data_IF_380527684297
#
_entry.id   IF_380527684297
#
_cell.length_a   1.000
_cell.length_b   1.000
_cell.length_c   1.000
_cell.angle_alpha   90.00
_cell.angle_beta   90.00
_cell.angle_gamma   90.00
#
_symmetry.space_group_name_H-M   'P 1'
#
loop_
_entity.id
_entity.type
_entity.pdbx_description
1 polymer ?
#
# COMPACT_ATOMS: atom_id res chain seq x y z
N UNK A 1 -0.16 8.83 23.25
CA UNK A 1 0.43 9.67 23.98
C UNK A 1 -0.37 10.67 24.57
N UNK A 2 0.67 10.64 26.12
CA UNK A 2 -0.04 11.81 27.43
C UNK A 2 0.08 13.11 26.69
N UNK A 3 0.79 13.65 25.61
CA UNK A 3 1.10 14.73 25.57
C UNK A 3 -0.31 15.28 24.04
N UNK A 4 -1.41 14.95 24.38
CA UNK A 4 -2.24 15.26 23.11
C UNK A 4 -3.54 16.03 23.94
N UNK A 5 -3.40 17.54 23.14
CA UNK A 5 -5.22 18.22 23.22
C UNK A 5 -6.11 17.76 22.11
N UNK A 6 -7.72 17.46 22.56
CA UNK A 6 -8.74 18.04 22.08
C UNK A 6 -9.88 18.77 22.62
N UNK A 7 -10.10 19.63 21.81
CA UNK A 7 -11.20 20.60 22.08
C UNK A 7 -12.58 20.35 21.43
N UNK A 8 -13.38 19.93 22.58
CA UNK A 8 -14.77 19.52 22.29
C UNK A 8 -15.65 20.45 21.44
N UNK A 9 -15.30 22.12 21.50
CA UNK A 9 -16.13 23.01 21.23
C UNK A 9 -15.89 23.02 19.73
N UNK A 10 -14.43 23.67 19.11
CA UNK A 10 -14.25 23.60 17.48
C UNK A 10 -13.93 22.83 17.25
N UNK A 11 -13.42 21.17 17.84
CA UNK A 11 -12.63 20.23 17.40
C UNK A 11 -11.38 20.30 16.69
N UNK A 12 -10.74 20.90 17.16
CA UNK A 12 -9.22 21.29 17.16
C UNK A 12 -8.23 20.22 18.16
N UNK A 13 -7.37 20.03 17.78
CA UNK A 13 -6.79 18.96 18.14
C UNK A 13 -5.01 18.80 18.24
N UNK A 14 -3.83 18.27 18.72
CA UNK A 14 -2.75 18.14 18.20
C UNK A 14 -2.35 18.18 19.88
N UNK A 15 -0.80 18.70 19.71
CA UNK A 15 0.34 18.41 20.34
C UNK A 15 0.06 19.74 21.02
N UNK A 16 1.17 19.73 22.23
CA UNK A 16 2.10 21.08 22.63
C UNK A 16 2.29 22.31 22.08
N UNK A 17 3.07 22.22 21.18
CA UNK A 17 3.40 22.99 20.00
C UNK A 17 1.89 23.25 19.34
N UNK A 18 1.33 22.77 18.48
CA UNK A 18 0.21 23.46 17.81
C UNK A 18 -0.72 23.96 18.90
N UNK A 19 -0.93 23.38 20.14
CA UNK A 19 -2.27 24.24 20.84
C UNK A 19 -1.89 25.67 21.42
N UNK A 20 -0.60 25.83 21.51
CA UNK A 20 0.53 27.15 21.44
C UNK A 20 0.33 28.20 19.84
N UNK A 21 0.41 27.18 19.06
CA UNK A 21 0.58 27.53 17.72
C UNK A 21 -0.95 28.65 17.08
N UNK A 22 -1.69 27.53 17.50
CA UNK A 22 -3.60 28.21 17.64
C UNK A 22 -3.89 29.39 18.61
N UNK A 23 -3.15 29.08 19.90
CA UNK A 23 -3.60 30.12 20.63
C UNK A 23 -2.75 31.48 20.37
N UNK A 24 -2.01 31.56 19.76
CA UNK A 24 -1.06 33.00 19.24
C UNK A 24 -1.17 33.23 18.58
N UNK A 25 -2.16 32.73 17.68
CA UNK A 25 -1.88 32.50 15.89
C UNK A 25 -0.15 32.76 15.68
N UNK A 26 0.59 31.70 15.63
CA UNK A 26 1.81 31.36 15.46
C UNK A 26 1.92 30.37 14.95
N UNK A 27 2.94 30.01 13.77
CA UNK A 27 4.00 29.36 13.36
C UNK A 27 4.07 27.92 14.36
N UNK A 28 4.30 26.74 13.87
CA UNK A 28 4.65 25.93 14.43
C UNK A 28 6.08 26.00 14.94
N UNK A 29 6.82 26.76 14.33
CA UNK A 29 8.30 27.08 14.38
C UNK A 29 8.15 28.53 15.82
N UNK A 30 7.65 29.25 15.80
CA UNK A 30 7.18 30.50 16.96
C UNK A 30 6.54 29.79 17.53
N UNK A 31 5.79 28.84 17.89
CA UNK A 31 5.15 28.30 19.01
C UNK A 31 6.31 27.48 19.70
N UNK A 32 6.98 26.87 18.84
CA UNK A 32 8.08 25.75 19.58
C UNK A 32 9.04 26.74 20.78
N UNK A 33 9.45 28.05 19.54
CA UNK A 33 10.98 28.92 20.05
C UNK A 33 10.00 29.67 21.25
N UNK A 34 8.49 29.88 21.20
CA UNK A 34 8.17 30.72 22.59
C UNK A 34 7.94 29.55 23.57
N UNK A 35 7.56 28.47 23.44
CA UNK A 35 7.66 27.51 24.91
C UNK A 35 9.16 27.68 25.32
N UNK A 36 10.26 26.94 24.16
CA UNK A 36 11.66 27.44 24.41
C UNK A 36 11.84 28.50 25.79
N UNK A 37 11.33 29.56 25.56
CA UNK A 37 11.92 30.91 25.90
C UNK A 37 11.12 30.49 27.49
N UNK A 38 9.47 30.66 27.65
CA UNK A 38 8.79 30.73 28.55
C UNK A 38 9.15 29.56 29.73
N UNK A 39 9.72 28.34 29.07
CA UNK A 39 10.45 27.21 29.81
C UNK A 39 11.41 27.49 30.31
N UNK A 40 12.76 28.64 29.96
CA UNK A 40 13.68 28.78 30.26
C UNK A 40 14.85 27.48 29.74
N UNK A 41 14.36 27.17 28.26
CA UNK A 41 14.71 26.35 27.18
C UNK A 41 15.54 27.00 26.56
N UNK A 42 17.07 27.18 26.39
CA UNK A 42 17.95 27.53 25.25
C UNK A 42 17.64 26.86 23.69
N UNK A 43 16.64 27.47 23.02
CA UNK A 43 16.75 26.96 21.73
C UNK A 43 18.14 26.85 21.07
N UNK A 44 19.21 25.94 21.17
CA UNK A 44 20.47 25.62 20.23
C UNK A 44 19.36 25.61 19.29
N UNK A 45 19.68 26.89 18.16
CA UNK A 45 19.76 26.66 16.78
C UNK A 45 19.82 25.30 16.03
N UNK A 46 19.07 24.46 15.75
CA UNK A 46 19.27 23.39 14.93
C UNK A 46 20.74 23.21 13.69
N UNK A 47 21.84 23.32 14.67
CA UNK A 47 22.83 22.57 13.81
C UNK A 47 22.40 22.29 12.43
N UNK A 48 22.33 22.74 11.65
CA UNK A 48 21.88 22.16 9.95
C UNK A 48 22.03 20.79 9.83
N UNK A 49 22.36 20.12 10.56
CA UNK A 49 21.96 18.32 10.81
C UNK A 49 20.86 18.39 10.76
N UNK A 50 20.35 18.20 9.50
CA UNK A 50 18.62 17.34 9.54
C UNK A 50 18.34 16.74 10.10
N UNK A 51 17.74 17.13 11.43
CA UNK A 51 16.53 15.81 12.22
C UNK A 51 16.71 14.77 11.48
N UNK A 52 17.16 13.30 12.30
CA UNK A 52 16.95 12.70 11.42
C UNK A 52 15.56 12.56 11.22
N UNK A 53 15.32 12.80 10.06
CA UNK A 53 13.14 12.06 10.00
C UNK A 53 13.86 11.09 10.32
N UNK A 54 12.72 10.50 11.15
CA UNK A 54 12.39 9.06 11.97
C UNK A 54 12.49 8.23 10.87
N UNK A 55 13.83 7.61 10.25
CA UNK A 55 14.02 6.74 9.41
C UNK A 55 13.60 5.44 10.11
N UNK A 56 12.25 5.03 9.52
CA UNK A 56 11.81 4.13 9.87
C UNK A 56 11.95 3.45 8.27
N UNK A 57 13.29 3.12 7.86
CA UNK A 57 13.00 2.62 6.78
C UNK A 57 11.99 1.12 6.14
N UNK A 58 12.42 0.15 7.32
CA UNK A 58 11.31 -0.63 7.03
C UNK A 58 9.97 -0.51 7.14
N UNK A 59 9.37 0.35 7.52
CA UNK A 59 7.69 0.58 7.49
C UNK A 59 7.19 1.17 6.00
N UNK A 60 8.34 2.38 5.90
CA UNK A 60 7.79 2.74 3.74
C UNK A 60 8.57 1.66 3.67
N UNK A 61 9.03 0.83 3.29
CA UNK A 61 9.79 -0.19 2.43
C UNK A 61 8.47 -1.03 2.18
N UNK A 62 8.08 -1.63 3.68
CA UNK A 62 6.82 -2.55 3.68
C UNK A 62 5.69 -2.27 2.91
N UNK A 63 5.14 -0.56 3.25
CA UNK A 63 4.32 0.07 2.31
C UNK A 63 4.39 0.01 1.01
N UNK A 64 5.41 -0.01 0.23
CA UNK A 64 5.64 0.08 -0.78
C UNK A 64 6.17 -1.31 -1.28
N UNK A 65 6.21 -2.33 -1.12
CA UNK A 65 6.12 -3.89 -1.16
C UNK A 65 4.87 -4.52 -0.95
N UNK A 66 3.79 -3.72 -0.31
CA UNK A 66 2.62 -4.41 0.11
C UNK A 66 1.84 -3.89 -0.73
N UNK A 67 1.70 -2.38 -1.48
CA UNK A 67 1.13 -1.76 -2.15
C UNK A 67 2.05 -2.49 -4.10
N UNK A 68 2.64 -2.52 -3.80
CA UNK A 68 3.47 -3.17 -5.26
C UNK A 68 2.66 -4.47 -5.37
N UNK A 69 2.80 -5.33 -4.11
CA UNK A 69 1.91 -6.45 -4.27
C UNK A 69 1.00 -6.54 -4.70
N UNK A 70 -0.25 -5.85 -3.59
CA UNK A 70 -1.56 -5.58 -3.80
C UNK A 70 -1.66 -5.34 -5.52
N UNK A 71 -1.17 -4.19 -6.29
CA UNK A 71 -1.30 -4.19 -7.86
C UNK A 71 -0.99 -5.75 -8.63
N UNK A 72 -0.02 -5.73 -8.29
CA UNK A 72 0.22 -7.05 -8.94
C UNK A 72 -0.76 -8.12 -9.02
N UNK A 73 -1.39 -8.51 -7.89
CA UNK A 73 -2.24 -9.62 -7.44
C UNK A 73 -3.62 -9.20 -8.02
N UNK A 74 -4.05 -8.04 -8.13
CA UNK A 74 -5.41 -7.45 -8.74
C UNK A 74 -5.03 -7.20 -10.44
N UNK A 75 -4.09 -7.35 -10.95
CA UNK A 75 -3.74 -7.33 -12.17
C UNK A 75 -3.85 -8.66 -13.00
N UNK A 76 -3.11 -9.63 -12.22
CA UNK A 76 -3.42 -10.78 -12.34
C UNK A 76 -5.09 -11.37 -12.34
N UNK A 77 -5.81 -11.31 -11.18
CA UNK A 77 -6.41 -11.09 -11.69
C UNK A 77 -8.30 -11.13 -12.06
N UNK A 78 -7.98 -9.39 -12.59
CA UNK A 78 -8.49 -9.30 -13.94
C UNK A 78 -8.17 -9.93 -14.85
N UNK A 79 -7.01 -10.43 -15.20
CA UNK A 79 -6.49 -11.24 -16.43
C UNK A 79 -7.69 -12.97 -16.44
N UNK A 80 -7.48 -13.16 -14.95
CA UNK A 80 -7.92 -14.47 -14.79
C UNK A 80 -9.30 -14.33 -14.79
N UNK A 81 -9.91 -13.38 -14.36
CA UNK A 81 -11.48 -12.76 -14.92
C UNK A 81 -11.79 -13.06 -16.36
N UNK A 82 -10.92 -12.36 -17.04
CA UNK A 82 -10.61 -12.20 -18.55
C UNK A 82 -10.87 -13.60 -19.19
N UNK A 83 -9.65 -14.27 -18.87
CA UNK A 83 -9.95 -15.55 -18.77
C UNK A 83 -10.87 -16.60 -18.98
N UNK A 84 -11.32 -16.44 -17.91
CA UNK A 84 -12.41 -17.60 -17.67
C UNK A 84 -13.86 -16.83 -18.52
N UNK A 85 -14.20 -15.86 -18.48
CA UNK A 85 -14.94 -15.33 -19.52
C UNK A 85 -14.90 -15.70 -20.97
N UNK A 86 -13.89 -15.31 -21.62
CA UNK A 86 -13.29 -15.37 -22.91
C UNK A 86 -12.85 -17.02 -23.42
N UNK A 87 -12.60 -17.49 -22.86
CA UNK A 87 -11.60 -19.07 -23.26
C UNK A 87 -12.89 -20.05 -22.08
N UNK A 88 -13.94 -19.84 -21.83
CA UNK A 88 -14.78 -20.56 -21.19
C UNK A 88 -15.06 -21.90 -22.42
N UNK A 89 -15.33 -22.94 -22.24
CA UNK A 89 -15.60 -23.80 -23.45
C UNK A 89 -17.16 -23.98 -23.72
N UNK A 90 -17.91 -23.76 -24.85
CA UNK A 90 -19.28 -23.65 -25.25
C UNK A 90 -19.89 -24.53 -25.16
N UNK A 91 -19.36 -25.66 -25.24
CA UNK A 91 -20.53 -26.86 -24.93
C UNK A 91 -18.95 -27.85 -24.61
N UNK A 92 -19.98 -28.66 -23.51
CA UNK A 92 -19.63 -29.48 -22.85
C UNK A 92 -18.36 -30.72 -23.45
N UNK A 93 -18.25 -30.76 -24.73
CA UNK A 93 -17.15 -31.57 -25.94
C UNK A 93 -16.35 -31.18 -26.13
N UNK A 94 -16.04 -29.42 -25.94
CA UNK A 94 -15.22 -28.81 -26.50
C UNK A 94 -13.49 -29.17 -25.35
N UNK A 95 -12.56 -28.93 -25.96
CA UNK A 95 -11.65 -28.83 -24.96
C UNK A 95 -10.99 -27.56 -24.30
N UNK A 96 -10.85 -28.10 -23.16
CA UNK A 96 -10.65 -26.64 -21.91
C UNK A 96 -8.91 -26.10 -22.70
N UNK A 97 -9.44 -25.00 -22.83
CA UNK A 97 -8.08 -24.24 -23.16
C UNK A 97 -7.39 -23.87 -21.74
N UNK A 98 -6.01 -23.99 -21.36
CA UNK A 98 -5.10 -23.64 -20.55
C UNK A 98 -5.66 -22.53 -19.82
N UNK A 99 -5.77 -21.45 -20.46
CA UNK A 99 -6.22 -19.95 -19.43
C UNK A 99 -7.78 -20.39 -19.09
N UNK A 100 -8.20 -20.92 -19.19
CA UNK A 100 -9.60 -21.12 -18.72
C UNK A 100 -9.62 -21.93 -17.57
N UNK A 101 -8.63 -23.08 -17.73
CA UNK A 101 -8.23 -23.71 -16.10
C UNK A 101 -7.06 -23.20 -15.43
N UNK A 102 -6.56 -22.45 -15.89
CA UNK A 102 -5.29 -21.69 -14.88
C UNK A 102 -6.80 -20.76 -14.19
N UNK A 103 -7.63 -20.33 -14.67
CA UNK A 103 -8.44 -18.88 -14.55
C UNK A 103 -9.22 -19.87 -13.26
N UNK A 104 -9.56 -20.87 -13.29
CA UNK A 104 -10.52 -21.47 -12.57
C UNK A 104 -9.87 -22.27 -11.12
N UNK A 105 -8.53 -22.26 -11.56
CA UNK A 105 -7.25 -22.63 -10.18
C UNK A 105 -7.15 -21.87 -9.25
N UNK A 106 -6.88 -20.77 -9.87
CA UNK A 106 -6.32 -19.86 -9.29
C UNK A 106 -6.93 -18.16 -8.59
N UNK A 107 -8.05 -18.48 -9.67
CA UNK A 107 -8.85 -16.90 -8.70
C UNK A 107 -9.31 -17.14 -7.44
N UNK A 108 -9.62 -17.98 -7.08
CA UNK A 108 -9.99 -17.72 -5.34
C UNK A 108 -8.64 -17.47 -4.57
N UNK A 109 -7.47 -18.38 -5.02
CA UNK A 109 -6.34 -18.25 -4.08
C UNK A 109 -5.71 -16.48 -4.05
N UNK A 110 -6.04 -15.81 -5.60
CA UNK A 110 -5.36 -14.63 -5.53
C UNK A 110 -6.19 -13.52 -4.94
N UNK A 111 -7.74 -14.10 -4.81
CA UNK A 111 -8.68 -13.25 -3.96
C UNK A 111 -8.56 -13.29 -2.73
N UNK A 112 -8.18 -14.37 -2.15
CA UNK A 112 -7.95 -14.71 -1.20
C UNK A 112 -6.46 -14.03 -0.46
N UNK A 113 -5.55 -13.87 -1.45
CA UNK A 113 -4.42 -13.07 -0.98
C UNK A 113 -4.68 -11.73 -1.01
N UNK A 114 -5.42 -11.22 -2.04
CA UNK A 114 -5.65 -9.50 -2.04
C UNK A 114 -6.68 -9.26 -0.96
N UNK A 115 -7.21 -9.82 -0.52
CA UNK A 115 -8.17 -9.75 1.11
C UNK A 115 -7.46 -9.74 2.12
N UNK A 116 -6.22 -10.63 2.24
CA UNK A 116 -5.67 -10.50 3.26
C UNK A 116 -4.68 -9.06 3.34
N UNK A 117 -4.40 -8.49 2.09
CA UNK A 117 -3.49 -7.74 2.00
C UNK A 117 -4.77 -6.42 2.59
N UNK A 118 -5.81 -6.36 2.15
CA UNK A 118 -7.28 -5.22 3.04
C UNK A 118 -7.35 -5.11 3.79
N UNK A 119 -7.85 -6.37 4.35
CA UNK A 119 -8.39 -6.47 5.65
C UNK A 119 -7.99 -7.55 6.70
N UNK A 120 -6.91 -8.20 6.52
CA UNK A 120 -5.79 -8.90 7.18
C UNK A 120 -5.20 -7.79 8.37
N UNK A 121 -4.91 -8.69 9.66
CA UNK A 121 -4.10 -8.03 10.27
C UNK A 121 -2.29 -7.60 9.93
N UNK A 122 -2.02 -6.78 10.78
CA UNK A 122 -0.11 -6.65 10.28
C UNK A 122 0.20 -8.07 10.11
N UNK A 123 0.34 -9.10 11.00
CA UNK A 123 1.36 -10.02 11.28
C UNK A 123 0.78 -10.94 9.62
N UNK A 124 -0.57 -10.99 9.48
CA UNK A 124 -0.92 -11.81 8.52
C UNK A 124 -0.51 -10.59 6.98
N UNK A 125 -0.97 -9.28 6.82
CA UNK A 125 0.08 -8.78 6.11
C UNK A 125 1.28 -8.80 5.45
N UNK A 126 2.48 -8.70 6.85
CA UNK A 126 3.87 -8.88 6.57
C UNK A 126 3.88 -10.20 6.19
N UNK A 127 3.07 -11.56 6.80
CA UNK A 127 3.82 -12.76 6.13
C UNK A 127 3.23 -12.77 4.29
N UNK A 128 2.17 -12.52 3.91
CA UNK A 128 2.02 -12.69 2.63
C UNK A 128 3.14 -11.72 2.12
N UNK A 129 3.20 -10.59 2.30
CA UNK A 129 4.78 -9.39 1.45
C UNK A 129 5.34 -10.48 1.74
N UNK A 130 5.75 -10.66 2.79
CA UNK A 130 7.92 -11.44 2.69
C UNK A 130 7.45 -13.16 2.25
N UNK A 131 6.38 -13.72 1.59
CA UNK A 131 6.20 -14.57 0.73
C UNK A 131 6.13 -14.48 -0.98
N UNK A 132 5.21 -13.41 -1.58
CA UNK A 132 5.02 -12.89 -2.27
C UNK A 132 6.83 -11.92 -3.07
N UNK A 133 7.35 -11.60 -1.97
CA UNK A 133 8.24 -10.86 -2.27
C UNK A 133 10.10 -12.05 -2.41
N UNK A 134 9.88 -13.07 -1.70
CA UNK A 134 10.89 -13.98 -1.71
C UNK A 134 10.61 -14.92 -2.98
N UNK A 135 12.09 -14.89 -3.46
CA UNK A 135 12.88 -15.24 -4.57
C UNK A 135 12.04 -14.84 -6.19
N UNK A 136 11.64 -13.41 -5.70
CA UNK A 136 11.04 -12.55 -6.47
C UNK A 136 9.67 -12.96 -7.01
N UNK A 137 9.00 -13.89 -7.03
CA UNK A 137 8.01 -13.81 -7.46
C UNK A 137 6.76 -13.39 -8.04
N UNK A 138 6.62 -11.86 -7.10
CA UNK A 138 5.73 -10.62 -7.30
C UNK A 138 6.13 -10.29 -8.65
N UNK A 139 7.92 -9.91 -8.61
CA UNK A 139 7.95 -9.97 -9.96
C UNK A 139 8.04 -10.60 -11.37
N UNK A 140 8.24 -11.90 -10.81
CA UNK A 140 7.83 -12.96 -11.88
C UNK A 140 6.15 -12.89 -12.39
N UNK A 141 5.38 -12.75 -11.58
CA UNK A 141 4.18 -12.83 -11.58
C UNK A 141 3.51 -11.34 -12.49
N UNK A 142 3.91 -9.95 -12.08
CA UNK A 142 4.38 -8.69 -12.94
C UNK A 142 4.39 -8.74 -14.07
N UNK A 143 5.60 -9.75 -14.43
CA UNK A 143 6.28 -10.14 -15.78
C UNK A 143 5.47 -11.06 -16.83
N UNK A 144 4.63 -11.79 -16.09
CA UNK A 144 3.82 -12.50 -16.62
C UNK A 144 2.42 -12.37 -17.35
N UNK A 145 1.68 -11.21 -16.41
CA UNK A 145 1.19 -10.75 -16.26
C UNK A 145 0.96 -9.52 -17.70
N UNK A 146 1.97 -9.04 -18.06
CA UNK A 146 2.47 -8.19 -18.74
C UNK A 146 2.29 -8.52 -20.22
N UNK A 147 2.98 -10.17 -20.44
CA UNK A 147 3.38 -10.29 -21.26
C UNK A 147 2.07 -10.91 -21.71
N UNK A 148 1.06 -11.69 -21.17
CA UNK A 148 -0.19 -12.23 -21.45
C UNK A 148 -0.88 -11.27 -21.63
N UNK A 149 -1.03 -9.99 -21.01
CA UNK A 149 -1.87 -8.92 -22.08
C UNK A 149 -1.38 -8.56 -23.32
N UNK A 150 -0.18 -8.30 -23.50
CA UNK A 150 0.08 -8.28 -25.10
C UNK A 150 -0.16 -9.33 -25.79
N UNK A 151 -0.23 -10.36 -25.58
CA UNK A 151 -0.40 -11.39 -26.25
C UNK A 151 -1.92 -11.42 -26.54
N UNK A 152 -2.49 -11.44 -25.67
CA UNK A 152 -4.11 -11.17 -26.00
C UNK A 152 -4.76 -9.86 -27.10
N UNK A 153 -3.85 -8.76 -26.84
CA UNK A 153 -3.78 -7.25 -27.68
C UNK A 153 -3.90 -7.79 -28.63
N UNK A 154 -2.87 -8.85 -29.41
CA UNK A 154 -2.37 -9.12 -30.83
C UNK A 154 -3.02 -10.01 -31.26
N UNK A 155 -4.28 -10.48 -30.43
CA UNK A 155 -5.06 -11.65 -31.05
C UNK A 155 -6.31 -10.81 -31.56
N UNK A 156 -6.70 -9.71 -30.56
CA UNK A 156 -8.01 -8.72 -30.89
C UNK A 156 -8.13 -7.84 -32.22
N UNK A 157 -7.16 -7.91 -32.80
CA UNK A 157 -7.40 -7.30 -34.34
C UNK A 157 -7.39 -7.97 -35.50
N UNK A 158 -7.68 -9.35 -35.20
CA UNK A 158 -8.44 -10.72 -36.25
C UNK A 158 -9.56 -10.93 -36.17
N UNK A 159 -10.54 -10.29 -35.44
CA UNK A 159 -11.77 -10.94 -34.99
C UNK A 159 -12.81 -9.72 -35.67
#
# INVERSE_FOLDING_TARGET
>A
NEDYFYCFGCGAKGDVIDFVARLFDLSSYEAAQKLASDFGLDPKPPTAAALPKPKHPCIRQFREDEMMCFRVLTDYLHLLEDWKVWYAPKTPDDALDDRFVEACQMIDYIEYLADILIVGDLEERVAVVDELMKEGKIAFLRDYVARKRKEGLSHGEER
#
